data_IF_781657818938
#
_entry.id   IF_781657818938
#
_cell.length_a   1.000
_cell.length_b   1.000
_cell.length_c   1.000
_cell.angle_alpha   90.00
_cell.angle_beta   90.00
_cell.angle_gamma   90.00
#
_symmetry.space_group_name_H-M   'P 1'
#
loop_
_entity.id
_entity.type
_entity.pdbx_description
1 polymer ?
#
# COMPACT_ATOMS: atom_id res chain seq x y z
N UNK A 1 18.89 5.27 -9.37
CA UNK A 1 18.14 6.30 -9.13
C UNK A 1 17.92 6.44 -7.86
N UNK A 2 17.98 7.37 -7.50
CA UNK A 2 17.80 7.95 -5.65
C UNK A 2 16.27 8.07 -5.08
N UNK A 3 16.06 7.58 -4.15
CA UNK A 3 15.01 7.47 -3.30
C UNK A 3 14.47 8.76 -2.86
N UNK A 4 13.07 9.51 -2.91
CA UNK A 4 12.45 10.67 -2.71
C UNK A 4 11.38 10.54 -1.95
N UNK A 5 11.25 11.35 -0.56
CA UNK A 5 9.56 11.23 -0.19
C UNK A 5 8.54 11.45 -1.14
N UNK A 6 7.68 11.01 -0.66
CA UNK A 6 6.64 11.10 -1.65
C UNK A 6 5.61 11.39 -0.03
N UNK A 7 5.06 12.59 -0.26
CA UNK A 7 3.95 13.23 0.54
C UNK A 7 2.69 12.49 0.27
N UNK A 8 1.78 11.75 1.01
CA UNK A 8 0.63 11.45 0.75
C UNK A 8 0.13 12.01 2.43
N UNK A 9 -2.01 12.20 2.22
CA UNK A 9 -2.03 12.43 3.36
C UNK A 9 -2.82 11.11 3.75
N UNK A 10 -2.89 10.40 4.41
CA UNK A 10 -3.57 8.74 4.74
C UNK A 10 -4.34 9.20 6.13
N UNK A 11 -5.57 8.34 6.10
CA UNK A 11 -6.41 8.62 7.51
C UNK A 11 -5.21 8.01 8.45
N UNK A 12 -5.33 8.43 9.92
CA UNK A 12 -4.23 8.08 10.65
C UNK A 12 -4.98 6.49 11.62
N UNK A 13 -5.75 6.35 11.61
CA UNK A 13 -6.27 4.95 11.79
C UNK A 13 -5.88 4.09 11.34
N UNK A 14 -5.91 4.75 9.87
CA UNK A 14 -5.55 3.28 9.03
C UNK A 14 -3.92 3.10 8.69
N UNK A 15 -3.22 4.25 9.44
CA UNK A 15 -1.85 4.95 9.22
C UNK A 15 -0.95 3.29 10.42
N UNK A 16 -1.91 3.48 11.56
CA UNK A 16 -1.97 2.76 12.67
C UNK A 16 -1.89 1.62 12.66
N UNK A 17 -3.14 1.41 11.48
CA UNK A 17 -3.13 -0.29 11.75
C UNK A 17 -2.20 -0.79 10.17
N UNK A 18 -1.96 0.26 9.65
CA UNK A 18 -0.96 -0.57 8.69
C UNK A 18 -0.17 -1.11 9.66
N UNK A 19 0.21 -0.28 10.19
CA UNK A 19 1.94 -0.30 10.87
C UNK A 19 2.12 -1.57 12.07
N UNK A 20 0.84 -1.81 12.88
CA UNK A 20 0.91 -2.57 13.80
C UNK A 20 0.63 -4.13 13.05
N UNK A 21 -0.10 -4.01 11.79
CA UNK A 21 -0.39 -5.14 10.80
C UNK A 21 1.52 -5.61 10.21
N UNK A 22 1.86 -4.20 9.70
CA UNK A 22 3.13 -4.95 9.57
C UNK A 22 4.31 -5.49 10.29
N UNK A 23 4.23 -4.81 11.46
CA UNK A 23 4.90 -5.24 13.40
C UNK A 23 4.76 -6.96 13.26
N UNK A 24 3.31 -6.71 12.89
CA UNK A 24 2.77 -8.49 13.90
C UNK A 24 3.70 -9.68 12.76
N UNK A 25 4.12 -9.17 11.63
CA UNK A 25 4.47 -9.47 10.36
C UNK A 25 5.65 -9.76 9.94
N UNK A 26 6.42 -8.80 11.15
CA UNK A 26 7.94 -9.23 10.62
C UNK A 26 8.36 -7.75 9.81
N UNK A 27 7.88 -7.35 9.23
CA UNK A 27 8.04 -6.35 7.99
C UNK A 27 8.21 -5.16 7.82
N UNK A 28 8.91 -4.75 7.49
CA UNK A 28 9.08 -3.06 7.49
C UNK A 28 7.49 -2.55 6.46
N UNK A 29 7.31 -1.39 7.45
CA UNK A 29 6.23 -0.69 6.91
C UNK A 29 6.16 -0.13 5.65
N UNK A 30 7.95 0.55 5.32
CA UNK A 30 8.03 1.29 3.86
C UNK A 30 8.08 0.16 2.60
N UNK A 31 8.99 -0.99 3.03
CA UNK A 31 9.08 -1.76 1.93
C UNK A 31 7.38 -2.51 1.68
N UNK A 32 6.90 -2.76 2.60
CA UNK A 32 4.85 -2.99 1.77
C UNK A 32 4.60 -2.29 1.42
N UNK A 33 4.73 -0.79 1.62
CA UNK A 33 4.05 0.24 0.82
C UNK A 33 4.94 0.48 -0.40
N UNK A 34 6.06 -0.06 -0.54
CA UNK A 34 6.80 0.28 -1.97
C UNK A 34 6.38 -0.66 -2.57
N UNK A 35 5.92 -2.24 -1.87
CA UNK A 35 5.79 -3.44 -2.95
C UNK A 35 4.35 -2.90 -3.52
N UNK A 36 3.17 -2.53 -2.97
CA UNK A 36 2.27 -2.02 -3.01
C UNK A 36 1.92 -1.21 -4.32
N UNK A 37 2.68 -0.09 -4.49
CA UNK A 37 2.75 0.43 -5.31
C UNK A 37 3.30 -0.27 -6.33
N UNK A 38 4.34 -0.62 -6.17
CA UNK A 38 4.95 -1.43 -7.53
C UNK A 38 3.88 -2.58 -8.01
N UNK A 39 3.50 -3.02 -6.96
CA UNK A 39 2.08 -4.01 -7.95
C UNK A 39 0.94 -3.45 -8.61
N UNK A 40 0.99 -2.41 -8.11
CA UNK A 40 -0.14 -1.29 -8.75
C UNK A 40 0.12 -1.07 -9.84
N UNK A 41 1.63 -0.26 -10.49
CA UNK A 41 2.32 0.22 -11.19
C UNK A 41 2.65 -0.84 -12.67
N UNK A 42 2.57 -2.06 -12.00
CA UNK A 42 2.94 -3.34 -12.84
C UNK A 42 1.36 -3.89 -13.33
N UNK A 43 0.41 -3.62 -12.78
CA UNK A 43 -0.46 -3.59 -13.23
C UNK A 43 -1.25 -5.27 -12.41
N UNK A 44 -0.32 -5.59 -11.30
CA UNK A 44 -0.93 -6.92 -10.69
C UNK A 44 -2.04 -6.61 -10.08
N UNK A 45 -2.39 -5.82 -9.34
CA UNK A 45 -3.67 -5.50 -8.22
C UNK A 45 -4.34 -4.42 -9.23
N UNK A 46 -5.54 -3.94 -9.03
CA UNK A 46 -6.59 -3.62 -9.20
C UNK A 46 -7.41 -2.53 -8.24
N UNK A 47 -7.57 -1.07 -8.41
CA UNK A 47 -7.86 -0.42 -6.94
C UNK A 47 -9.08 0.03 -7.38
N UNK A 48 -10.40 -0.18 -6.73
CA UNK A 48 -11.31 0.73 -6.97
C UNK A 48 -11.53 1.67 -5.85
N UNK A 49 -12.22 2.92 -6.70
CA UNK A 49 -11.91 4.09 -5.92
C UNK A 49 -13.39 4.86 -5.90
N UNK A 50 -14.42 4.44 -4.67
CA UNK A 50 -15.97 5.00 -5.09
C UNK A 50 -16.08 5.18 -3.67
N UNK A 51 -17.13 4.39 -3.10
CA UNK A 51 -17.57 5.22 -1.31
C UNK A 51 -16.87 4.49 -1.06
N UNK A 52 -16.10 2.86 -1.67
CA UNK A 52 -14.93 2.16 -0.80
C UNK A 52 -14.32 2.13 -1.41
N UNK A 53 -12.95 1.92 -0.58
CA UNK A 53 -11.83 1.04 -1.33
C UNK A 53 -11.52 -0.03 -1.59
N UNK A 54 -11.39 -0.94 -2.89
CA UNK A 54 -11.13 -1.98 -2.84
C UNK A 54 -9.64 -2.36 -3.29
N UNK A 55 -9.22 -3.16 -2.94
CA UNK A 55 -7.40 -3.65 -3.92
C UNK A 55 -7.98 -5.57 -4.63
N UNK A 56 -7.74 -5.83 -5.45
CA UNK A 56 -8.19 -7.24 -5.80
C UNK A 56 -6.70 -7.99 -6.46
N UNK A 57 -6.70 -8.77 -6.73
CA UNK A 57 -5.81 -9.04 -7.69
C UNK A 57 -6.28 -9.02 -8.89
N UNK A 58 -5.26 -8.83 -10.03
CA UNK A 58 -5.49 -8.74 -11.18
C UNK A 58 -5.36 -9.99 -12.29
N UNK A 59 -6.65 -10.83 -12.19
CA UNK A 59 -6.34 -11.86 -12.92
C UNK A 59 -6.09 -12.15 -14.61
N UNK A 60 -4.95 -12.67 -14.66
CA UNK A 60 -3.99 -12.78 -16.07
C UNK A 60 -4.78 -13.87 -16.69
#
# INVERSE_FOLDING_TARGET
MGRKPMSIQIEESLQDAFREKCKSEKLKYSEVAEALLQAYVEGNIEVTVETKYKVTPKAL
#
